data_IF_502903293062
#
_entry.id   IF_502903293062
#
_cell.length_a   1.000
_cell.length_b   1.000
_cell.length_c   1.000
_cell.angle_alpha   90.00
_cell.angle_beta   90.00
_cell.angle_gamma   90.00
#
_symmetry.space_group_name_H-M   'P 1'
#
loop_
_entity.id
_entity.type
_entity.pdbx_description
1 polymer ?
#
# COMPACT_ATOMS: atom_id res chain seq x y z
N UNK A 1 10.55 -6.54 1.96
CA UNK A 1 10.00 -5.49 2.03
C UNK A 1 10.27 -4.10 1.27
N UNK A 2 9.53 -3.03 1.12
CA UNK A 2 10.17 -1.97 0.49
C UNK A 2 10.90 -0.88 0.79
N UNK A 3 11.38 -1.15 2.17
CA UNK A 3 12.03 -0.02 2.48
C UNK A 3 13.28 0.47 1.24
N UNK A 4 13.42 -0.25 0.44
CA UNK A 4 14.79 -0.17 -0.40
C UNK A 4 14.57 0.98 -1.93
N UNK A 5 13.09 0.90 -1.67
CA UNK A 5 12.57 2.35 -3.00
C UNK A 5 11.90 3.55 -2.23
N UNK A 6 12.29 4.64 -2.86
CA UNK A 6 11.68 5.70 -2.69
C UNK A 6 10.36 5.56 -3.53
N UNK A 7 9.14 5.68 -2.92
CA UNK A 7 7.27 5.13 -3.48
C UNK A 7 7.63 5.93 -4.48
N UNK A 8 7.10 4.82 -5.36
CA UNK A 8 7.25 5.20 -6.71
C UNK A 8 6.38 6.26 -7.41
N UNK A 9 4.92 6.34 -6.49
CA UNK A 9 4.27 7.23 -6.47
C UNK A 9 4.33 9.07 -6.36
N UNK A 10 5.67 8.83 -5.80
CA UNK A 10 6.21 10.14 -5.29
C UNK A 10 7.31 10.80 -5.91
N UNK A 11 7.85 12.03 -6.03
CA UNK A 11 8.63 12.39 -6.80
C UNK A 11 9.93 13.33 -5.85
N UNK A 12 9.96 12.45 -4.43
CA UNK A 12 10.95 12.73 -3.27
C UNK A 12 10.84 11.76 -2.20
N UNK A 13 11.89 11.94 -1.58
CA UNK A 13 12.46 10.51 -0.19
C UNK A 13 10.66 10.00 0.80
N UNK A 14 10.68 9.08 0.82
CA UNK A 14 9.92 8.18 2.06
C UNK A 14 10.12 9.22 3.00
N UNK A 15 9.10 9.95 3.75
CA UNK A 15 8.93 10.54 5.25
C UNK A 15 9.01 9.13 6.14
N UNK A 16 9.67 9.29 7.45
CA UNK A 16 9.56 8.76 8.56
C UNK A 16 10.78 7.59 8.63
N UNK A 17 10.39 6.52 9.45
CA UNK A 17 11.39 5.56 9.55
C UNK A 17 11.84 4.93 8.18
N UNK A 18 11.56 4.91 7.32
CA UNK A 18 11.59 4.51 5.66
C UNK A 18 12.90 4.90 5.42
N UNK A 19 13.31 6.20 5.79
CA UNK A 19 14.49 7.34 5.87
C UNK A 19 15.48 6.80 6.07
N UNK A 20 15.56 5.82 6.93
CA UNK A 20 16.94 5.81 7.77
C UNK A 20 17.03 4.35 7.22
N UNK A 21 16.74 3.47 6.35
CA UNK A 21 16.87 1.91 6.03
C UNK A 21 16.21 1.84 4.58
N UNK A 22 15.86 3.22 3.30
CA UNK A 22 15.96 3.19 2.27
C UNK A 22 17.11 3.97 1.64
N UNK A 23 17.84 4.88 1.96
CA UNK A 23 19.03 5.66 1.77
C UNK A 23 20.79 4.79 1.55
N UNK A 24 20.38 3.72 0.55
CA UNK A 24 22.06 3.42 0.78
C UNK A 24 22.55 3.41 -0.56
N UNK A 25 23.70 3.40 -1.14
CA UNK A 25 23.91 2.97 -2.02
C UNK A 25 24.18 1.69 -3.01
N UNK A 26 23.64 2.00 -4.34
CA UNK A 26 22.88 1.01 -5.27
C UNK A 26 21.50 0.66 -4.55
N UNK A 27 20.71 0.99 -3.65
CA UNK A 27 19.42 0.62 -3.95
C UNK A 27 18.35 0.92 -5.18
N UNK A 28 17.53 0.27 -5.51
CA UNK A 28 16.37 0.12 -6.24
C UNK A 28 16.41 1.69 -6.83
N UNK A 29 16.11 2.34 -7.77
CA UNK A 29 15.32 3.51 -8.23
C UNK A 29 14.28 3.65 -9.15
N UNK A 30 14.08 2.58 -9.07
CA UNK A 30 12.98 2.64 -10.10
C UNK A 30 12.38 0.99 -10.03
N UNK A 31 10.85 0.50 -10.68
CA UNK A 31 10.68 -0.66 -10.47
C UNK A 31 11.02 -1.83 -11.10
N UNK A 32 12.18 -1.48 -12.30
CA UNK A 32 12.81 -2.79 -13.27
C UNK A 32 13.61 -3.05 -12.33
N UNK A 33 14.95 -2.13 -11.54
CA UNK A 33 15.73 -2.30 -10.68
C UNK A 33 14.97 -3.04 -9.05
N UNK A 34 14.26 -2.76 -8.84
CA UNK A 34 13.67 -3.18 -7.90
C UNK A 34 13.63 -4.70 -7.88
N UNK A 35 12.40 -4.81 -9.21
CA UNK A 35 12.12 -6.32 -9.85
C UNK A 35 13.11 -7.32 -9.96
N UNK A 36 14.95 -6.80 -10.47
CA UNK A 36 15.67 -7.57 -10.20
C UNK A 36 16.38 -7.54 -9.26
N UNK A 37 16.29 -6.87 -8.26
CA UNK A 37 16.88 -6.98 -6.79
C UNK A 37 15.79 -8.59 -6.35
N UNK A 38 14.23 -8.63 -6.67
CA UNK A 38 13.57 -8.97 -6.40
C UNK A 38 13.83 -10.69 -6.72
N UNK A 39 14.19 -10.66 -7.65
CA UNK A 39 14.64 -11.89 -8.39
C UNK A 39 15.32 -12.45 -7.98
N UNK A 40 16.80 -12.18 -7.75
CA UNK A 40 17.95 -12.45 -7.09
C UNK A 40 17.60 -12.93 -5.59
N UNK A 41 16.54 -12.29 -4.88
CA UNK A 41 15.85 -12.35 -3.22
C UNK A 41 15.11 -14.01 -3.21
N UNK A 42 14.41 -13.98 -4.93
CA UNK A 42 13.27 -14.54 -4.59
C UNK A 42 14.50 -16.45 -4.92
N UNK A 43 15.52 -16.28 -5.95
CA UNK A 43 16.42 -17.33 -5.72
C UNK A 43 16.93 -17.86 -4.89
N UNK A 44 16.81 -17.45 -3.54
CA UNK A 44 17.67 -17.58 -2.27
C UNK A 44 16.42 -18.29 -1.65
N UNK A 45 15.48 -17.62 -1.53
CA UNK A 45 14.51 -18.16 -0.33
C UNK A 45 13.64 -19.62 -1.47
N UNK A 46 13.84 -20.81 -1.04
CA UNK A 46 12.71 -21.84 -1.00
C UNK A 46 11.51 -21.72 -0.83
N UNK A 47 10.59 -22.71 -1.10
CA UNK A 47 8.80 -22.76 -1.23
C UNK A 47 7.90 -21.83 -1.51
N UNK A 48 6.86 -21.93 -1.94
CA UNK A 48 6.09 -21.04 -2.35
C UNK A 48 6.18 -19.67 -1.84
N UNK A 49 5.75 -18.86 -2.50
CA UNK A 49 6.20 -17.62 -2.55
C UNK A 49 5.19 -16.53 -2.90
N UNK A 50 4.62 -15.35 -1.85
CA UNK A 50 4.08 -14.16 -2.01
C UNK A 50 4.74 -12.98 -2.32
N UNK A 51 4.40 -12.05 -3.11
CA UNK A 51 4.93 -10.57 -3.29
C UNK A 51 3.40 -9.74 -1.94
N UNK A 52 4.47 -9.38 -1.45
CA UNK A 52 3.70 -8.06 -0.91
C UNK A 52 4.12 -6.72 -1.32
N UNK A 53 3.54 -6.16 -2.07
CA UNK A 53 3.53 -4.72 -2.41
C UNK A 53 2.59 -3.71 -2.04
N UNK A 54 3.04 -2.52 -1.78
CA UNK A 54 2.50 -1.05 -1.35
C UNK A 54 2.08 -0.26 -2.47
N UNK A 55 1.04 0.72 -1.73
CA UNK A 55 0.20 1.46 -2.65
C UNK A 55 1.23 2.37 -3.41
N UNK A 56 2.39 2.72 -2.67
CA UNK A 56 3.63 3.82 -3.18
C UNK A 56 4.21 3.14 -4.21
N UNK A 57 4.11 1.76 -4.31
CA UNK A 57 4.51 1.06 -5.52
C UNK A 57 4.02 1.16 -7.25
N UNK A 58 3.20 1.98 -7.20
CA UNK A 58 2.09 2.53 -8.64
C UNK A 58 2.95 3.12 -8.90
N UNK A 59 2.95 2.16 -10.55
CA UNK A 59 3.51 2.64 -12.15
C UNK A 59 2.74 3.46 -12.54
N UNK A 60 3.73 4.97 -12.84
CA UNK A 60 2.98 5.95 -13.93
C UNK A 60 3.95 5.66 -15.13
N UNK A 61 3.32 5.47 -15.84
CA UNK A 61 3.60 5.68 -17.43
C UNK A 61 3.12 6.83 -18.23
N UNK A 62 4.53 7.30 -19.33
CA UNK A 62 4.26 8.54 -20.12
C UNK A 62 3.76 9.65 -19.08
N UNK A 63 4.84 10.13 -18.05
CA UNK A 63 4.32 11.14 -17.29
C UNK A 63 2.94 11.24 -16.68
N UNK A 64 2.34 10.31 -16.78
CA UNK A 64 0.85 10.47 -16.03
C UNK A 64 1.17 10.42 -14.77
N UNK A 65 0.34 11.00 -13.74
CA UNK A 65 0.28 10.92 -12.04
C UNK A 65 -0.91 11.13 -11.64
N UNK A 66 -1.31 9.93 -10.90
CA UNK A 66 -2.56 10.30 -10.04
C UNK A 66 -2.47 10.14 -8.55
N UNK A 67 -3.23 10.81 -8.06
CA UNK A 67 -2.92 10.85 -6.23
C UNK A 67 -3.07 9.39 -5.83
N UNK A 68 -3.32 9.06 -4.38
CA UNK A 68 -3.46 7.39 -4.08
C UNK A 68 -4.95 7.32 -4.01
N UNK A 69 -5.88 8.03 -4.00
CA UNK A 69 -7.58 8.13 -3.56
C UNK A 69 -8.03 7.71 -4.78
N UNK A 70 -6.85 8.20 -6.06
CA UNK A 70 -7.22 7.27 -7.69
C UNK A 70 -6.79 6.27 -8.33
N UNK A 71 -5.86 5.49 -7.47
CA UNK A 71 -4.67 5.18 -7.90
C UNK A 71 -6.04 3.31 -8.49
N UNK A 72 -5.47 2.79 -9.37
CA UNK A 72 -6.37 1.82 -10.18
C UNK A 72 -5.76 1.03 -10.45
N UNK A 73 -6.06 -0.53 -10.49
CA UNK A 73 -5.35 -1.68 -11.44
C UNK A 73 -4.32 -2.00 -12.36
N UNK A 74 -4.43 -0.72 -13.47
CA UNK A 74 -3.66 -0.44 -14.47
C UNK A 74 -2.57 -0.03 -13.98
N UNK A 75 -2.37 0.13 -12.96
CA UNK A 75 -1.25 0.86 -12.09
C UNK A 75 -0.17 -0.38 -11.70
N UNK A 76 -0.53 -1.19 -11.55
CA UNK A 76 -0.22 -2.41 -10.66
C UNK A 76 0.29 -3.59 -12.35
N UNK A 77 0.10 -3.40 -13.16
CA UNK A 77 0.39 -4.52 -14.23
C UNK A 77 1.26 -5.22 -14.37
N UNK A 78 2.47 -4.59 -14.27
CA UNK A 78 4.20 -5.04 -14.04
C UNK A 78 4.06 -5.28 -12.83
N UNK A 79 3.49 -5.64 -11.96
CA UNK A 79 3.54 -6.18 -10.69
C UNK A 79 2.96 -7.43 -10.94
N UNK A 80 1.87 -7.76 -11.39
CA UNK A 80 1.07 -8.67 -11.67
C UNK A 80 1.93 -9.70 -12.61
N UNK A 81 2.24 -9.09 -13.74
CA UNK A 81 3.51 -9.81 -15.00
C UNK A 81 4.25 -10.43 -13.94
N UNK A 82 5.16 -9.89 -13.43
CA UNK A 82 6.46 -10.11 -12.54
C UNK A 82 5.94 -11.42 -11.59
N UNK A 83 4.47 -11.31 -11.20
CA UNK A 83 4.17 -12.28 -10.19
C UNK A 83 3.83 -13.84 -11.07
N UNK A 84 3.27 -13.45 -12.05
CA UNK A 84 2.48 -14.65 -13.02
C UNK A 84 3.79 -15.02 -13.25
N UNK A 85 5.03 -14.64 -13.71
CA UNK A 85 6.24 -14.93 -14.44
C UNK A 85 6.91 -15.93 -13.28
N UNK A 86 7.10 -15.69 -11.98
CA UNK A 86 7.70 -16.29 -10.38
C UNK A 86 6.61 -17.49 -9.92
N UNK A 87 5.29 -17.47 -10.68
CA UNK A 87 4.25 -17.86 -10.01
C UNK A 87 4.02 -18.25 -8.68
N UNK A 88 3.66 -16.73 -8.37
CA UNK A 88 3.41 -16.15 -7.14
C UNK A 88 2.22 -15.67 -7.29
N UNK A 89 1.64 -15.62 -5.77
CA UNK A 89 0.24 -14.63 -5.28
C UNK A 89 0.94 -12.69 -4.67
N UNK A 90 -0.24 -12.33 -4.97
CA UNK A 90 0.33 -10.86 -4.37
C UNK A 90 -0.28 -10.50 -3.01
N UNK A 91 0.04 -10.22 -1.74
CA UNK A 91 -0.29 -9.54 -0.95
C UNK A 91 -0.46 -7.58 -0.99
N UNK A 92 -1.26 -7.25 -0.03
CA UNK A 92 -1.24 -5.77 -1.12
C UNK A 92 -1.02 -4.88 0.31
N UNK A 93 -0.69 -3.70 1.51
CA UNK A 93 -0.40 -2.93 1.73
C UNK A 93 -0.57 -1.18 1.31
N UNK A 94 -1.62 -0.96 1.94
CA UNK A 94 -2.42 0.33 1.28
C UNK A 94 -1.43 1.45 1.24
N UNK A 95 -0.67 1.04 2.55
CA UNK A 95 0.48 2.54 2.83
C UNK A 95 -0.29 3.57 3.36
N UNK A 96 -0.86 3.62 4.29
CA UNK A 96 -1.14 4.77 4.92
C UNK A 96 -0.17 5.93 5.81
N UNK A 97 0.59 5.91 4.95
CA UNK A 97 1.86 6.71 5.44
C UNK A 97 2.42 7.36 4.38
N UNK A 98 3.76 8.37 4.74
CA UNK A 98 4.45 9.16 4.00
C UNK A 98 3.75 9.82 2.19
N UNK A 99 2.66 10.70 2.74
CA UNK A 99 2.03 11.80 1.90
C UNK A 99 1.48 12.98 2.46
N UNK A 100 1.42 13.79 1.49
CA UNK A 100 1.04 14.88 1.80
C UNK A 100 0.06 15.50 2.93
N UNK A 101 -0.94 14.48 2.19
CA UNK A 101 -2.79 14.15 3.00
C UNK A 101 -2.50 13.78 4.62
N UNK A 102 -1.34 13.74 4.89
CA UNK A 102 -1.36 13.14 6.56
C UNK A 102 -1.61 14.48 7.20
N UNK A 103 -2.36 14.80 7.89
CA UNK A 103 -2.51 16.23 8.87
C UNK A 103 -2.28 15.38 10.30
N UNK A 104 -1.24 16.11 11.05
CA UNK A 104 -0.24 15.88 12.55
C UNK A 104 -0.22 14.52 12.55
N UNK A 105 0.21 13.63 11.64
CA UNK A 105 0.58 12.38 11.57
C UNK A 105 -0.87 11.39 11.60
N UNK A 106 -1.59 11.64 11.30
CA UNK A 106 -3.17 11.12 11.66
C UNK A 106 -3.67 10.76 10.28
N UNK A 107 -4.35 9.55 9.43
CA UNK A 107 -5.08 9.49 8.35
C UNK A 107 -6.34 9.09 8.69
N UNK A 108 -6.61 8.02 9.23
CA UNK A 108 -8.40 7.09 9.00
C UNK A 108 -8.55 7.70 10.42
N UNK A 109 -7.89 8.13 11.74
CA UNK A 109 -8.15 8.58 12.97
C UNK A 109 -8.35 10.27 12.74
N UNK A 110 -7.87 10.80 11.89
CA UNK A 110 -7.74 12.46 12.07
C UNK A 110 -9.22 13.16 12.43
N UNK A 111 -9.18 14.17 13.08
CA UNK A 111 -10.38 15.15 13.27
C UNK A 111 -10.85 15.56 12.11
N UNK A 112 -10.32 15.60 10.82
CA UNK A 112 -10.00 16.41 9.84
C UNK A 112 -10.89 15.22 9.03
N UNK A 113 -12.62 16.21 8.56
CA UNK A 113 -12.64 15.02 7.44
C UNK A 113 -12.61 14.97 6.15
N UNK A 114 -12.03 15.90 5.51
CA UNK A 114 -11.63 15.61 4.05
C UNK A 114 -10.13 14.89 4.26
N UNK A 115 -9.32 14.77 5.47
CA UNK A 115 -8.24 13.68 5.22
C UNK A 115 -8.88 12.72 5.20
N UNK A 116 -9.89 12.19 6.51
CA UNK A 116 -10.22 11.29 6.36
C UNK A 116 -10.91 10.22 5.25
N UNK A 117 -11.69 11.31 4.25
CA UNK A 117 -12.23 11.12 3.44
C UNK A 117 -11.60 10.68 2.33
N UNK A 118 -10.30 11.22 2.19
CA UNK A 118 -9.36 10.64 1.31
C UNK A 118 -9.07 9.83 1.26
N UNK A 119 -8.72 9.17 2.43
CA UNK A 119 -7.86 7.76 2.83
C UNK A 119 -8.98 6.92 3.03
N UNK A 120 -10.17 7.06 3.07
CA UNK A 120 -11.12 6.25 2.90
C UNK A 120 -11.57 5.87 1.39
N UNK A 121 -11.29 6.90 0.53
CA UNK A 121 -11.22 6.27 -0.85
C UNK A 121 -10.15 5.44 -1.45
N UNK A 122 -9.04 5.92 -1.15
CA UNK A 122 -7.31 5.13 -0.95
C UNK A 122 -8.12 3.93 -0.38
N UNK A 123 -8.49 3.77 0.78
CA UNK A 123 -8.74 2.28 1.07
C UNK A 123 -9.75 1.62 0.16
N UNK A 124 -10.98 2.15 -0.70
CA UNK A 124 -11.88 1.72 -1.23
C UNK A 124 -10.67 1.33 -2.65
N UNK A 125 -10.15 2.08 -2.80
CA UNK A 125 -9.42 1.54 -4.27
C UNK A 125 -8.31 0.82 -4.05
N UNK A 126 -7.81 0.36 -2.69
CA UNK A 126 -6.78 -0.50 -2.83
C UNK A 126 -7.29 -2.04 -2.25
N UNK A 127 -9.10 -2.12 -1.88
CA UNK A 127 -9.63 -3.13 -2.17
C UNK A 127 -10.04 -3.76 -3.60
N UNK A 128 -10.33 -3.03 -4.48
CA UNK A 128 -10.30 -3.04 -6.05
C UNK A 128 -8.98 -3.20 -6.70
N UNK A 129 -8.02 -2.88 -6.12
CA UNK A 129 -6.90 -3.55 -6.58
C UNK A 129 -6.02 -4.64 -6.21
N UNK A 130 -6.79 -4.91 -4.91
CA UNK A 130 -6.55 -6.41 -4.01
C UNK A 130 -7.49 -7.90 -4.60
N UNK A 131 -8.86 -7.63 -5.23
CA UNK A 131 -9.34 -8.07 -5.73
C UNK A 131 -8.98 -8.42 -7.56
N UNK A 132 -8.29 -7.64 -7.88
CA UNK A 132 -7.63 -7.96 -9.07
C UNK A 132 -6.08 -8.53 -9.02
N UNK A 133 -5.31 -8.28 -8.25
CA UNK A 133 -4.45 -9.18 -8.01
C UNK A 133 -4.73 -10.51 -7.72
N UNK A 134 -5.91 -10.62 -6.57
CA UNK A 134 -6.45 -12.16 -6.79
C UNK A 134 -6.86 -12.87 -8.01
N UNK A 135 -7.58 -12.26 -8.73
CA UNK A 135 -7.87 -12.46 -10.27
C UNK A 135 -6.83 -13.18 -10.97
N UNK A 136 -6.27 -11.95 -11.11
CA UNK A 136 -4.81 -12.47 -11.78
C UNK A 136 -4.03 -13.30 -11.79
N UNK A 137 -4.04 -13.49 -10.53
CA UNK A 137 -2.80 -14.48 -9.75
C UNK A 137 -3.43 -15.54 -9.74
N UNK A 138 -4.24 -16.15 -9.08
CA UNK A 138 -5.95 -17.14 -9.29
C UNK A 138 -5.26 -17.52 -7.49
N UNK A 139 -4.35 -16.53 -6.61
CA UNK A 139 -4.35 -16.71 -5.10
C UNK A 139 -5.05 -15.75 -4.53
N UNK A 140 -5.73 -15.84 -3.38
CA UNK A 140 -6.60 -14.90 -2.42
C UNK A 140 -5.07 -13.66 -2.08
N UNK A 141 -5.53 -12.67 -2.16
CA UNK A 141 -5.01 -11.25 -1.51
C UNK A 141 -4.82 -11.26 -0.57
N UNK A 142 -4.18 -10.74 0.44
CA UNK A 142 -4.00 -10.61 2.18
C UNK A 142 -3.85 -8.76 2.03
N UNK A 143 -5.09 -8.09 2.36
CA UNK A 143 -4.86 -6.65 2.17
C UNK A 143 -4.54 -6.00 3.79
N UNK A 144 -3.35 -5.85 3.86
CA UNK A 144 -2.93 -5.24 5.39
C UNK A 144 -3.30 -3.96 5.55
N UNK A 145 -4.61 -3.28 6.16
CA UNK A 145 -4.66 -1.72 6.51
C UNK A 145 -4.01 -1.48 7.91
N UNK A 146 -2.76 -1.11 7.69
CA UNK A 146 -2.15 -0.64 8.41
C UNK A 146 -1.88 0.33 8.54
N UNK A 147 -1.84 1.27 9.92
CA UNK A 147 -2.05 2.65 9.69
C UNK A 147 -1.17 3.60 10.49
N UNK A 148 -0.22 4.14 10.28
CA UNK A 148 1.01 5.43 11.46
C UNK A 148 -0.11 6.07 12.37
N UNK A 149 -1.52 6.15 12.43
CA UNK A 149 -1.68 7.03 13.57
C UNK A 149 -1.68 6.83 14.96
N UNK A 150 -1.51 7.45 15.39
CA UNK A 150 -0.98 7.11 17.19
C UNK A 150 -0.58 8.69 17.80
N UNK A 151 -1.10 8.28 18.90
CA UNK A 151 -0.04 9.63 19.97
C UNK A 151 1.00 9.00 20.63
N UNK A 152 2.28 9.57 20.63
CA UNK A 152 3.30 9.48 21.75
C UNK A 152 3.02 9.10 23.20
N UNK A 153 1.76 10.36 23.46
CA UNK A 153 1.69 9.74 25.26
C UNK A 153 -0.32 9.93 24.71
N UNK A 154 -0.46 9.75 26.49
CA UNK A 154 -1.51 9.51 26.29
C UNK A 154 -2.75 10.62 25.75
N UNK A 155 -3.27 10.44 25.02
CA UNK A 155 -4.15 11.45 24.82
C UNK A 155 -5.46 11.86 25.49
N UNK A 156 -5.92 13.15 25.84
CA UNK A 156 -6.90 13.47 26.43
C UNK A 156 -8.18 12.61 26.00
N UNK A 157 -8.98 12.71 24.65
CA UNK A 157 -9.54 12.20 23.86
C UNK A 157 -9.27 10.59 23.72
N UNK A 158 -9.63 9.75 24.64
CA UNK A 158 -9.27 8.24 24.44
C UNK A 158 -10.24 7.46 22.81
N UNK A 159 -11.17 7.93 23.01
CA UNK A 159 -12.30 7.22 22.11
C UNK A 159 -12.51 8.19 20.90
N UNK A 160 -12.50 9.21 20.48
CA UNK A 160 -12.58 9.61 19.56
C UNK A 160 -11.79 9.21 18.54
N UNK A 161 -10.40 8.99 18.55
CA UNK A 161 -9.84 8.60 17.38
C UNK A 161 -9.82 7.37 17.22
N UNK A 162 -10.39 6.18 17.89
CA UNK A 162 -10.74 4.78 18.18
C UNK A 162 -12.28 4.82 17.16
N UNK A 163 -13.37 5.57 17.86
CA UNK A 163 -14.65 5.97 16.83
C UNK A 163 -14.24 6.22 15.34
N UNK A 164 -13.67 7.30 15.50
CA UNK A 164 -13.12 7.89 13.51
C UNK A 164 -12.31 6.54 13.07
N UNK A 165 -11.57 5.84 13.22
CA UNK A 165 -10.93 4.43 12.93
C UNK A 165 -11.73 3.46 12.42
N UNK A 166 -13.00 3.13 13.74
CA UNK A 166 -13.99 1.98 13.25
C UNK A 166 -14.94 2.91 12.46
N UNK A 167 -15.28 3.81 12.21
CA UNK A 167 -16.47 4.12 10.93
C UNK A 167 -15.77 4.36 10.02
N UNK A 168 -14.10 5.08 9.36
CA UNK A 168 -13.19 4.69 8.67
C UNK A 168 -13.11 3.34 8.04
N UNK A 169 -12.61 2.41 8.66
CA UNK A 169 -12.73 1.20 8.11
C UNK A 169 -14.25 0.02 8.03
N UNK A 170 -15.55 0.49 8.45
CA UNK A 170 -16.58 0.59 8.20
C UNK A 170 -16.84 1.23 6.96
N UNK A 171 -16.41 1.94 6.07
CA UNK A 171 -16.76 3.15 5.01
C UNK A 171 -15.67 2.29 3.94
N UNK A 172 -14.48 2.07 4.50
CA UNK A 172 -13.56 1.13 3.19
C UNK A 172 -14.31 -0.33 3.16
N UNK A 173 -14.53 -1.03 3.92
CA UNK A 173 -15.52 -2.24 4.18
C UNK A 173 -16.42 -2.47 3.32
N UNK A 174 -17.38 -1.05 3.51
CA UNK A 174 -18.63 -1.42 2.40
C UNK A 174 -18.13 -1.57 0.77
N UNK A 175 -16.81 -1.36 0.36
CA UNK A 175 -17.01 -1.28 -0.99
C UNK A 175 -16.94 -2.52 -1.14
N UNK A 176 -17.57 -2.91 -2.47
CA UNK A 176 -18.05 -4.34 -2.82
C UNK A 176 -16.81 -5.31 -3.45
N UNK A 177 -16.69 -6.34 -2.57
CA UNK A 177 -15.42 -7.10 -2.75
C UNK A 177 -15.85 -8.80 -2.50
N UNK A 178 -15.26 -9.62 -2.94
CA UNK A 178 -15.30 -11.08 -3.17
C UNK A 178 -14.28 -11.37 -1.31
N UNK A 179 -14.91 -12.21 -1.05
CA UNK A 179 -14.44 -12.11 0.66
C UNK A 179 -13.39 -13.55 0.49
N UNK A 180 -13.65 -14.70 -0.70
CA UNK A 180 -13.11 -15.43 -0.69
C UNK A 180 -11.61 -14.88 -2.03
N UNK A 181 -11.66 -14.01 -2.73
CA UNK A 181 -10.40 -13.22 -3.42
C UNK A 181 -9.75 -12.08 -1.76
N UNK A 182 -10.26 -11.37 -1.32
CA UNK A 182 -9.85 -10.57 -0.42
C UNK A 182 -9.89 -10.74 1.13
N UNK A 183 -8.90 -10.96 1.23
CA UNK A 183 -8.91 -10.72 2.95
C UNK A 183 -8.19 -9.51 3.71
N UNK A 184 -9.30 -8.86 4.25
CA UNK A 184 -8.68 -7.26 4.89
C UNK A 184 -8.34 -8.14 6.48
N UNK A 185 -7.04 -6.97 6.58
CA UNK A 185 -6.63 -7.71 8.15
C UNK A 185 -6.16 -6.07 8.84
#
# INVERSE_FOLDING_TARGET
QGDDVTGLDQKGPLTGGIQATGNYPGKARNYVELMEDMEKAIRLMPGKKKLNIHASYAIFENGEFTDRDKIAPKHFVKWVDFAKKHNMGIDFNPTFFSHSKIKNGLTLTSPDEDTRKFWIEHGKACIRISEYFAKETGVPCVMNIWIGDGFKDIPADRLGPRMRYKNSIEQILSEPYDAKLVKPC
#
